data_IF_076736164578
#
_entry.id   IF_076736164578
#
_cell.length_a   1.000
_cell.length_b   1.000
_cell.length_c   1.000
_cell.angle_alpha   90.00
_cell.angle_beta   90.00
_cell.angle_gamma   90.00
#
_symmetry.space_group_name_H-M   'P 1'
#
loop_
_entity.id
_entity.type
_entity.pdbx_description
1 polymer ?
#
# COMPACT_ATOMS: atom_id res chain seq x y z
N UNK A 1 5.86 21.90 1.32
CA UNK A 1 3.76 22.16 2.55
C UNK A 1 4.57 22.20 3.86
N UNK A 2 5.40 22.81 4.80
CA UNK A 2 5.93 22.89 5.50
C UNK A 2 4.97 22.36 6.89
N UNK A 3 4.27 21.07 7.63
CA UNK A 3 3.94 21.09 8.21
C UNK A 3 2.78 21.35 8.47
N UNK A 4 1.41 21.96 8.36
CA UNK A 4 0.49 23.00 8.43
C UNK A 4 -0.69 22.40 8.62
N UNK A 5 -0.98 21.13 7.67
CA UNK A 5 -1.97 20.17 7.17
C UNK A 5 -1.73 18.99 8.42
N UNK A 6 -0.34 18.54 8.50
CA UNK A 6 -0.18 17.52 9.02
C UNK A 6 -0.39 17.86 10.41
N UNK A 7 -0.19 19.19 10.97
CA UNK A 7 -0.18 19.09 12.88
C UNK A 7 -1.93 19.34 12.71
N UNK A 8 -2.29 20.18 12.37
CA UNK A 8 -3.85 20.13 11.78
C UNK A 8 -4.54 18.97 12.05
N UNK A 9 -4.21 17.69 11.32
CA UNK A 9 -4.87 16.75 11.08
C UNK A 9 -3.85 15.48 11.78
N UNK A 10 -3.68 16.13 13.02
CA UNK A 10 -2.48 15.28 13.94
C UNK A 10 -1.64 13.62 13.65
N UNK A 11 -1.74 14.50 12.51
CA UNK A 11 -0.48 13.26 11.41
C UNK A 11 -1.03 11.86 11.03
N UNK A 12 -2.33 11.90 11.35
CA UNK A 12 -3.25 10.51 10.88
C UNK A 12 -3.69 9.75 12.56
N UNK A 13 -3.91 10.50 13.84
CA UNK A 13 -4.20 10.24 14.74
C UNK A 13 -5.54 9.79 14.78
N UNK A 14 -5.54 8.35 15.43
CA UNK A 14 -6.83 7.86 15.20
C UNK A 14 -7.73 7.76 13.75
N UNK A 15 -6.62 7.59 12.72
CA UNK A 15 -7.23 7.14 11.34
C UNK A 15 -6.95 6.01 11.32
N UNK A 16 -7.63 5.52 10.79
CA UNK A 16 -7.33 3.74 10.44
C UNK A 16 -7.12 3.71 8.50
N UNK A 17 -6.12 3.57 7.91
CA UNK A 17 -6.01 3.53 6.73
C UNK A 17 -5.89 2.15 6.74
N UNK A 18 -6.70 1.84 5.50
CA UNK A 18 -6.87 0.20 4.79
C UNK A 18 -6.12 0.27 3.83
N UNK A 19 -5.36 -1.09 3.35
CA UNK A 19 -4.10 -1.41 2.27
C UNK A 19 -4.39 -2.66 1.85
N UNK A 20 -5.33 -3.00 0.66
CA UNK A 20 -5.99 -3.72 -0.14
C UNK A 20 -4.62 -4.07 -0.99
N UNK A 21 -3.59 -5.02 -0.51
CA UNK A 21 -2.68 -5.36 -1.63
C UNK A 21 -2.34 -6.36 -1.35
N UNK A 22 -0.82 -6.63 -1.30
CA UNK A 22 0.03 -7.79 -1.61
C UNK A 22 0.26 -8.14 -0.28
N UNK A 23 -0.12 -7.73 0.79
CA UNK A 23 0.44 -7.96 2.07
C UNK A 23 1.27 -6.70 2.96
N UNK A 24 2.03 -6.82 4.10
CA UNK A 24 2.44 -6.61 4.47
C UNK A 24 4.26 -6.91 5.23
N UNK A 25 5.41 -6.35 4.83
CA UNK A 25 6.21 -6.33 5.54
C UNK A 25 6.02 -5.95 6.86
N UNK A 26 5.80 -6.62 8.01
CA UNK A 26 5.96 -5.83 9.40
C UNK A 26 6.87 -5.32 10.02
N UNK A 27 7.87 -6.15 10.13
CA UNK A 27 9.44 -5.62 10.72
C UNK A 27 10.28 -4.60 10.01
N UNK A 28 9.31 -4.00 8.87
CA UNK A 28 9.97 -2.66 8.21
C UNK A 28 10.25 -1.69 9.36
N UNK A 29 11.02 -0.86 9.47
CA UNK A 29 11.28 0.31 10.39
C UNK A 29 9.96 1.33 10.07
N UNK A 30 9.53 1.47 8.88
CA UNK A 30 8.20 2.21 8.40
C UNK A 30 6.94 1.74 9.37
N UNK A 31 6.71 1.03 9.57
CA UNK A 31 6.04 0.08 10.35
C UNK A 31 6.17 -0.12 12.37
N UNK A 32 7.19 1.22 12.93
CA UNK A 32 7.20 1.05 14.39
C UNK A 32 5.97 1.68 14.89
N UNK A 33 6.28 1.08 15.88
CA UNK A 33 4.31 1.52 16.84
C UNK A 33 4.85 2.32 18.09
N UNK A 34 6.03 2.71 17.94
CA UNK A 34 6.88 3.88 18.99
C UNK A 34 6.21 5.06 18.86
N UNK A 35 6.06 5.87 20.03
CA UNK A 35 5.37 6.73 20.03
C UNK A 35 3.78 6.43 19.86
N UNK A 36 2.78 5.69 19.96
CA UNK A 36 1.51 5.01 18.99
C UNK A 36 0.69 5.15 20.94
N UNK A 37 -0.34 5.98 20.90
CA UNK A 37 -1.12 5.45 21.65
C UNK A 37 -1.91 4.61 21.38
N UNK A 38 -3.33 3.87 22.02
CA UNK A 38 -3.93 2.72 22.04
C UNK A 38 -4.46 2.72 20.55
N UNK A 39 -4.79 1.03 20.41
CA UNK A 39 -5.62 1.05 18.95
C UNK A 39 -7.04 1.51 19.53
N UNK A 40 -7.63 2.27 18.81
CA UNK A 40 -8.83 2.88 18.10
C UNK A 40 -9.92 1.97 18.90
N UNK A 41 -10.96 2.57 19.82
CA UNK A 41 -11.96 1.51 20.71
C UNK A 41 -13.13 0.91 19.70
N UNK A 42 -12.89 1.65 18.77
CA UNK A 42 -13.96 1.21 17.07
C UNK A 42 -13.79 0.57 16.53
N UNK A 43 -11.97 0.08 16.26
CA UNK A 43 -11.41 -1.21 15.32
C UNK A 43 -11.91 -2.40 15.85
N UNK A 44 -12.29 -3.28 14.84
CA UNK A 44 -13.17 -4.30 15.41
C UNK A 44 -12.19 -5.62 14.09
N UNK A 45 -11.61 -4.95 13.32
CA UNK A 45 -10.70 -5.84 12.48
C UNK A 45 -9.79 -6.93 13.74
N UNK A 46 -9.22 -8.13 13.05
CA UNK A 46 -8.44 -9.32 14.17
C UNK A 46 -7.14 -9.42 13.02
N UNK A 47 -6.05 -9.64 13.56
CA UNK A 47 -4.45 -10.38 13.50
C UNK A 47 -5.01 -11.89 13.19
N UNK A 48 -5.25 -12.02 11.76
CA UNK A 48 -4.79 -13.50 10.86
C UNK A 48 -3.51 -14.16 11.51
N UNK A 49 -3.08 -14.95 11.96
CA UNK A 49 -2.31 -15.66 11.80
C UNK A 49 -1.67 -16.79 10.85
N UNK A 50 -0.12 -17.27 10.29
CA UNK A 50 -0.35 -18.30 9.41
C UNK A 50 1.39 -18.04 9.00
N UNK A 51 1.67 -18.93 7.86
CA UNK A 51 3.00 -18.91 7.76
C UNK A 51 4.08 -17.53 7.63
N UNK A 52 4.93 -17.78 8.36
CA UNK A 52 5.80 -16.53 8.87
C UNK A 52 4.77 -15.47 9.52
N UNK A 53 4.03 -15.46 10.16
CA UNK A 53 3.12 -14.40 10.70
C UNK A 53 2.92 -14.87 11.82
N UNK A 54 2.85 -14.04 13.35
CA UNK A 54 2.22 -14.87 14.81
C UNK A 54 1.60 -13.06 15.02
N UNK A 55 0.83 -13.73 16.13
CA UNK A 55 0.45 -12.39 16.74
C UNK A 55 0.97 -11.13 17.35
N UNK A 56 2.13 -11.17 17.03
CA UNK A 56 3.24 -10.30 17.52
C UNK A 56 3.23 -8.89 16.55
N UNK A 57 2.96 -9.94 15.32
CA UNK A 57 3.20 -8.99 13.49
C UNK A 57 1.96 -7.53 13.35
N UNK A 58 1.33 -7.99 14.35
CA UNK A 58 0.19 -6.82 14.66
C UNK A 58 0.76 -5.95 15.82
N UNK A 59 0.67 -4.57 15.71
CA UNK A 59 0.87 -3.63 17.17
C UNK A 59 0.00 -2.44 16.59
N UNK A 60 0.42 -1.73 17.70
CA UNK A 60 -0.40 -0.45 17.66
C UNK A 60 -0.19 0.65 16.35
N UNK A 61 0.73 0.15 15.40
CA UNK A 61 0.54 0.66 13.96
C UNK A 61 0.26 -0.30 13.28
N UNK A 62 0.80 -1.86 13.01
CA UNK A 62 -0.37 -2.53 12.24
C UNK A 62 -1.29 -3.45 12.99
N UNK A 63 -2.51 -2.85 12.95
CA UNK A 63 -4.00 -3.12 13.89
C UNK A 63 -4.93 -4.04 13.62
N UNK A 64 -4.34 -4.55 12.44
CA UNK A 64 -5.24 -5.82 11.71
C UNK A 64 -4.56 -5.96 10.40
N UNK A 65 -4.46 -7.68 10.28
CA UNK A 65 -3.68 -8.06 9.13
C UNK A 65 -4.75 -9.27 8.65
N UNK A 66 -5.00 -9.06 7.67
CA UNK A 66 -6.14 -10.69 7.15
C UNK A 66 -5.43 -11.25 6.05
N UNK A 67 -5.82 -12.70 5.36
CA UNK A 67 -5.20 -12.85 3.72
C UNK A 67 -7.12 -13.02 3.19
N UNK A 68 -6.76 -13.08 1.87
CA UNK A 68 -7.99 -13.70 0.95
C UNK A 68 -7.96 -14.02 -0.07
N UNK A 69 -7.75 -15.80 0.13
CA UNK A 69 -7.07 -16.92 -0.91
C UNK A 69 -8.44 -17.51 -1.24
N UNK A 70 -9.52 -17.36 -1.18
CA UNK A 70 -11.25 -18.16 -1.42
C UNK A 70 -11.18 -18.04 -2.92
N UNK A 71 -11.41 -19.33 -3.30
CA UNK A 71 -11.53 -19.72 -4.83
C UNK A 71 -10.38 -19.74 -5.62
N UNK A 72 -8.99 -19.73 -4.57
CA UNK A 72 -7.82 -19.87 -5.42
C UNK A 72 -7.15 -21.27 -4.75
N UNK A 73 -6.19 -21.58 -5.63
CA UNK A 73 -5.51 -22.55 -5.03
C UNK A 73 -4.51 -22.34 -4.08
N UNK A 74 -4.44 -22.98 -3.32
CA UNK A 74 -3.49 -22.22 -2.09
C UNK A 74 -1.95 -23.01 -2.13
N UNK A 75 -2.17 -24.41 -2.83
CA UNK A 75 -0.78 -24.97 -2.97
C UNK A 75 -0.31 -24.22 -4.57
N UNK A 76 -0.85 -23.44 -4.67
CA UNK A 76 -0.28 -22.38 -6.19
C UNK A 76 0.57 -21.06 -5.80
N UNK A 77 -0.47 -20.85 -4.92
CA UNK A 77 0.01 -19.40 -3.53
C UNK A 77 1.33 -20.13 -3.13
N UNK A 78 1.22 -21.11 -2.51
CA UNK A 78 2.81 -21.42 -1.48
C UNK A 78 4.03 -21.81 -2.14
N UNK A 79 3.85 -21.89 -3.68
CA UNK A 79 4.80 -22.08 -4.45
C UNK A 79 5.80 -20.85 -4.66
N UNK A 80 4.98 -19.54 -4.38
CA UNK A 80 5.77 -18.55 -4.47
C UNK A 80 5.59 -17.03 -2.71
N UNK A 81 4.92 -17.76 -2.13
CA UNK A 81 4.32 -16.68 -1.17
C UNK A 81 4.28 -17.63 -0.15
N UNK A 82 3.80 -16.74 0.71
CA UNK A 82 3.50 -17.33 2.62
C UNK A 82 1.77 -16.81 3.01
N UNK A 83 1.28 -18.19 3.00
CA UNK A 83 -0.65 -17.81 3.61
C UNK A 83 -0.35 -17.21 4.71
N UNK A 84 0.16 -15.80 4.41
CA UNK A 84 -0.54 -15.32 5.99
C UNK A 84 -0.60 -13.82 5.00
N UNK A 85 -1.15 -12.55 6.24
CA UNK A 85 -0.92 -11.38 5.43
C UNK A 85 0.75 -11.15 4.98
N UNK A 86 1.85 -11.96 5.39
CA UNK A 86 2.82 -11.12 4.77
C UNK A 86 3.13 -10.97 3.72
N UNK A 87 4.05 -10.05 3.18
CA UNK A 87 4.35 -9.64 2.13
C UNK A 87 5.37 -10.61 1.12
N UNK A 88 5.40 -11.07 0.14
CA UNK A 88 6.64 -11.63 -0.52
C UNK A 88 6.66 -10.89 -2.21
N UNK A 89 6.39 -9.77 -2.07
CA UNK A 89 6.09 -9.06 -3.69
C UNK A 89 6.48 -7.58 -3.19
N UNK A 90 6.49 -6.84 -2.16
CA UNK A 90 6.72 -5.92 -1.38
C UNK A 90 5.94 -4.42 -2.33
N UNK A 91 4.63 -4.77 -2.61
CA UNK A 91 4.27 -3.58 -3.70
C UNK A 91 2.73 -3.15 -2.25
N UNK A 92 2.74 -4.24 -1.25
CA UNK A 92 1.81 -3.43 -0.42
C UNK A 92 2.21 -3.06 0.80
N UNK A 93 3.97 -3.63 0.88
CA UNK A 93 4.39 -2.97 2.08
C UNK A 93 5.35 -1.31 1.31
N UNK A 94 5.34 -1.25 0.16
CA UNK A 94 5.57 0.04 -0.03
C UNK A 94 4.44 1.02 -0.05
N UNK A 95 3.13 0.38 -0.69
CA UNK A 95 2.18 1.09 -0.84
C UNK A 95 1.31 1.82 1.08
N UNK A 96 1.64 1.15 1.44
CA UNK A 96 1.52 0.72 3.20
C UNK A 96 2.53 1.91 3.88
N UNK A 97 3.63 2.02 3.23
CA UNK A 97 4.79 2.83 3.80
C UNK A 97 4.44 4.54 3.43
N UNK A 98 4.05 4.34 2.07
CA UNK A 98 3.55 5.51 1.35
C UNK A 98 2.70 6.29 1.94
N UNK A 99 1.42 5.57 2.44
CA UNK A 99 0.11 6.36 2.89
C UNK A 99 0.38 6.71 4.10
N UNK A 100 1.07 5.41 4.91
CA UNK A 100 1.43 6.18 6.39
C UNK A 100 2.61 5.58 6.97
N UNK A 101 3.34 4.95 6.64
CA UNK A 101 5.12 5.02 6.88
C UNK A 101 5.42 6.08 8.04
N UNK A 102 5.78 5.03 9.47
CA UNK A 102 6.46 6.06 10.27
C UNK A 102 7.37 6.86 9.59
N UNK A 103 7.95 8.08 10.58
CA UNK A 103 8.98 8.94 10.27
C UNK A 103 10.03 7.83 10.43
N UNK A 104 10.89 7.57 10.11
CA UNK A 104 12.28 7.41 9.25
C UNK A 104 13.64 7.73 9.03
N UNK A 105 14.70 8.08 10.02
CA UNK A 105 16.12 8.62 9.16
C UNK A 105 16.94 8.03 8.74
N UNK A 106 17.56 8.24 7.79
CA UNK A 106 18.77 7.59 7.12
C UNK A 106 18.22 6.25 6.30
N UNK A 107 17.08 6.72 5.55
CA UNK A 107 16.15 5.57 4.57
C UNK A 107 17.18 5.96 3.31
N UNK A 108 17.57 4.97 2.59
CA UNK A 108 18.42 5.25 1.14
C UNK A 108 17.90 4.00 0.49
N UNK A 109 18.17 3.68 -0.78
CA UNK A 109 18.07 3.02 -1.78
C UNK A 109 19.83 2.69 -2.15
N UNK A 110 20.54 2.06 -1.54
CA UNK A 110 21.92 1.50 -2.23
C UNK A 110 22.79 3.10 -1.86
N UNK A 111 22.19 4.02 -1.17
CA UNK A 111 23.36 5.38 -0.83
C UNK A 111 22.65 6.70 -1.31
N UNK A 112 21.58 6.06 -2.97
CA UNK A 112 20.36 7.40 -3.65
C UNK A 112 19.10 7.69 -2.61
N UNK A 113 18.81 8.63 -2.55
CA UNK A 113 17.21 9.18 -1.81
C UNK A 113 17.89 9.39 -0.76
N UNK A 114 19.09 9.57 -0.12
CA UNK A 114 19.21 9.53 1.38
C UNK A 114 17.93 10.77 2.19
N UNK A 115 17.70 10.08 3.36
CA UNK A 115 16.50 11.41 3.97
C UNK A 115 15.74 10.33 4.71
N UNK A 116 14.85 11.68 5.09
CA UNK A 116 13.83 10.95 5.72
C UNK A 116 12.64 9.94 5.15
N UNK A 117 12.22 8.96 5.23
CA UNK A 117 11.03 8.42 5.18
C UNK A 117 10.09 8.84 5.88
N UNK A 118 8.82 8.75 5.23
CA UNK A 118 7.41 8.86 6.13
C UNK A 118 6.43 9.03 5.08
N UNK A 119 5.44 8.27 5.86
CA UNK A 119 4.01 8.28 5.18
C UNK A 119 3.35 9.82 4.84
N UNK A 120 2.20 10.18 4.24
CA UNK A 120 1.29 10.86 4.33
C UNK A 120 0.70 11.63 5.27
N UNK A 121 0.43 10.20 6.36
CA UNK A 121 -0.28 10.14 7.78
C UNK A 121 0.98 9.17 8.20
N UNK A 122 1.94 10.05 9.12
CA UNK A 122 2.77 9.15 9.63
C UNK A 122 2.09 8.34 11.35
N UNK A 123 1.01 9.04 11.83
CA UNK A 123 0.51 8.34 13.26
C UNK A 123 -0.64 7.69 12.62
N UNK A 124 -1.23 7.24 11.43
CA UNK A 124 -2.14 6.55 11.48
C UNK A 124 -2.02 5.23 11.26
N UNK A 125 -3.11 4.52 11.77
CA UNK A 125 -3.07 3.12 12.42
C UNK A 125 -3.51 2.67 10.50
N UNK A 126 -3.07 1.47 10.90
CA UNK A 126 -2.22 0.24 8.95
C UNK A 126 -3.41 -0.86 9.49
N UNK A 127 -4.24 -1.01 8.66
CA UNK A 127 -5.21 -2.26 8.16
C UNK A 127 -4.54 -3.13 7.28
N UNK A 128 -3.95 -4.27 7.29
CA UNK A 128 -3.68 -5.01 5.53
C UNK A 128 -4.66 -6.20 5.15
N UNK A 129 -4.85 -5.96 4.32
CA UNK A 129 -5.97 -7.15 3.27
C UNK A 129 -4.97 -6.99 2.36
N UNK A 130 -4.32 -8.72 2.49
CA UNK A 130 -3.65 -9.43 1.43
C UNK A 130 -5.03 -9.77 0.65
N UNK A 131 -5.04 -9.38 -0.67
CA UNK A 131 -5.88 -9.96 -1.72
C UNK A 131 -5.30 -9.93 -2.93
N UNK A 132 -3.93 -9.90 -2.96
CA UNK A 132 -3.31 -10.13 -4.53
C UNK A 132 -2.03 -10.80 -3.82
N UNK A 133 -1.64 -11.72 -4.72
CA UNK A 133 -0.76 -13.07 -4.48
C UNK A 133 0.16 -13.34 -5.61
N UNK A 134 1.24 -13.20 -5.33
CA UNK A 134 2.84 -13.13 -6.10
C UNK A 134 2.29 -13.92 -6.70
N UNK A 135 3.14 -14.06 -8.50
CA UNK A 135 3.03 -15.33 -9.60
C UNK A 135 5.02 -14.96 -9.80
N UNK A 136 5.36 -16.80 -10.03
CA UNK A 136 6.43 -16.94 -10.68
C UNK A 136 7.06 -15.79 -11.21
N UNK A 137 6.00 -15.05 -12.20
CA UNK A 137 6.49 -14.14 -12.94
C UNK A 137 6.95 -12.58 -12.56
N UNK A 138 6.75 -12.13 -11.21
CA UNK A 138 7.14 -11.12 -10.43
C UNK A 138 6.01 -10.10 -10.35
N UNK A 139 4.52 -10.90 -10.87
CA UNK A 139 3.44 -9.75 -10.78
C UNK A 139 3.00 -10.04 -9.62
N UNK A 140 1.38 -9.93 -9.60
CA UNK A 140 0.34 -10.31 -8.81
C UNK A 140 -0.79 -10.57 -9.46
N UNK A 141 -1.23 -11.67 -8.55
CA UNK A 141 -2.99 -11.90 -9.33
C UNK A 141 -4.10 -12.00 -7.76
N UNK A 142 -5.01 -11.61 -8.32
CA UNK A 142 -6.25 -12.00 -7.18
C UNK A 142 -7.26 -12.02 -8.30
N UNK A 143 -8.76 -11.66 -7.14
CA UNK A 143 -9.72 -11.96 -8.04
C UNK A 143 -11.25 -10.91 -7.90
N UNK A 144 -12.46 -11.09 -8.36
CA UNK A 144 -13.22 -10.12 -8.01
C UNK A 144 -14.22 -10.34 -6.83
N UNK A 145 -13.62 -11.86 -6.26
CA UNK A 145 -14.45 -13.09 -5.21
C UNK A 145 -14.10 -12.04 -3.81
N UNK A 146 -12.27 -12.28 -3.81
CA UNK A 146 -11.62 -12.35 -2.67
C UNK A 146 -11.39 -10.42 -2.93
N UNK A 147 -11.41 -9.76 -3.35
CA UNK A 147 -11.26 -8.12 -3.32
C UNK A 147 -12.71 -7.60 -3.07
N UNK A 148 -13.52 -8.06 -3.52
CA UNK A 148 -14.86 -8.02 -2.56
C UNK A 148 -14.82 -8.42 -0.96
N UNK A 149 -14.65 -9.17 -1.27
CA UNK A 149 -14.72 -9.82 0.63
C UNK A 149 -13.84 -8.70 1.38
N UNK A 150 -12.96 -8.91 1.32
CA UNK A 150 -11.51 -7.68 1.54
C UNK A 150 -12.58 -6.13 1.70
N UNK A 151 -13.17 -5.57 0.87
CA UNK A 151 -13.52 -4.68 0.72
C UNK A 151 -14.95 -4.99 1.66
N UNK A 152 -15.60 -5.69 2.06
CA UNK A 152 -17.18 -6.18 3.21
C UNK A 152 -16.30 -6.12 4.16
N UNK A 153 -15.13 -6.87 4.48
CA UNK A 153 -14.50 -6.97 5.82
C UNK A 153 -13.78 -5.14 6.55
N UNK A 154 -13.68 -4.86 5.55
CA UNK A 154 -13.32 -3.10 6.15
C UNK A 154 -14.01 -2.29 6.45
N UNK A 155 -15.38 -2.71 5.71
CA UNK A 155 -16.76 -1.82 5.74
C UNK A 155 -17.17 -2.16 7.61
N UNK A 156 -17.15 -3.79 8.01
CA UNK A 156 -17.10 -3.65 8.83
C UNK A 156 -16.28 -3.76 10.36
N UNK A 157 -15.15 -3.65 9.45
CA UNK A 157 -13.69 -3.49 10.70
C UNK A 157 -13.71 -1.68 11.20
N UNK A 158 -14.47 -1.14 10.80
CA UNK A 158 -14.43 0.34 10.92
C UNK A 158 -13.13 0.57 10.32
N UNK A 159 -12.92 0.70 9.32
CA UNK A 159 -11.60 1.45 8.65
C UNK A 159 -11.91 3.23 8.21
N UNK A 160 -11.62 3.98 8.25
CA UNK A 160 -11.59 5.15 7.76
C UNK A 160 -11.22 5.99 6.40
N UNK A 161 -10.17 4.97 5.95
CA UNK A 161 -10.14 5.04 4.42
C UNK A 161 -9.37 3.89 3.94
N UNK A 162 -9.78 3.77 2.67
CA UNK A 162 -9.16 2.23 1.84
C UNK A 162 -8.44 3.18 0.71
N UNK A 163 -6.90 2.37 0.71
CA UNK A 163 -5.76 2.77 -0.16
C UNK A 163 -6.01 1.53 -0.99
N UNK A 164 -6.07 1.78 -2.43
CA UNK A 164 -6.12 0.52 -3.35
C UNK A 164 -5.27 0.88 -4.34
N UNK A 165 -4.39 0.24 -4.37
CA UNK A 165 -2.86 0.00 -5.85
C UNK A 165 -3.18 -1.03 -6.67
N UNK A 166 -4.87 -1.24 -6.77
CA UNK A 166 -5.26 -2.34 -7.71
C UNK A 166 -6.11 -1.79 -8.77
N UNK A 167 -6.06 -2.45 -10.06
CA UNK A 167 -6.88 -1.95 -11.07
C UNK A 167 -7.47 -3.28 -11.75
N UNK A 168 -7.85 -3.55 -13.82
CA UNK A 168 -8.30 -4.52 -13.82
C UNK A 168 -9.29 -5.60 -13.66
N UNK A 169 -10.66 -4.92 -12.94
CA UNK A 169 -11.78 -5.39 -12.47
C UNK A 169 -12.95 -4.47 -12.33
N UNK A 170 -14.20 -5.32 -12.82
CA UNK A 170 -15.02 -4.37 -13.64
C UNK A 170 -16.06 -4.17 -12.32
N UNK A 171 -15.94 -5.54 -11.03
CA UNK A 171 -17.10 -5.82 -10.33
C UNK A 171 -17.12 -5.45 -8.84
N UNK A 172 -15.70 -4.33 -8.23
CA UNK A 172 -14.89 -3.47 -7.42
C UNK A 172 -15.98 -2.10 -6.89
N UNK A 173 -17.22 -1.95 -8.00
CA UNK A 173 -17.57 0.11 -8.19
C UNK A 173 -18.29 -0.04 -6.93
N UNK A 174 -19.15 -1.46 -6.86
CA UNK A 174 -20.07 -1.89 -5.91
C UNK A 174 -19.68 -2.00 -4.43
N UNK A 175 -18.98 -2.69 -4.33
CA UNK A 175 -18.28 -2.59 -2.78
C UNK A 175 -17.61 -1.40 -2.75
N UNK A 176 -17.20 -0.71 -3.37
CA UNK A 176 -16.37 0.49 -3.12
C UNK A 176 -17.77 1.60 -2.87
N UNK A 177 -18.88 1.59 -3.64
CA UNK A 177 -19.95 2.40 -3.57
C UNK A 177 -20.78 2.14 -2.01
N UNK A 178 -20.69 0.91 -1.60
CA UNK A 178 -20.91 0.41 -0.04
C UNK A 178 -20.09 1.20 0.95
N UNK A 179 -18.96 1.51 0.96
CA UNK A 179 -18.03 1.99 1.44
C UNK A 179 -18.06 3.10 1.53
N UNK A 180 -18.56 3.73 0.52
CA UNK A 180 -18.54 5.31 0.44
C UNK A 180 -20.15 5.81 1.15
N UNK A 181 -20.96 5.27 1.13
CA UNK A 181 -22.46 5.03 1.75
C UNK A 181 -22.15 5.10 2.72
N UNK A 182 -21.15 4.41 3.80
CA UNK A 182 -20.55 4.18 5.11
C UNK A 182 -19.92 5.43 5.74
N UNK A 183 -19.41 6.51 4.85
CA UNK A 183 -18.47 7.23 4.95
C UNK A 183 -16.74 6.90 4.92
N UNK A 184 -16.79 6.11 4.38
CA UNK A 184 -15.76 5.50 3.99
C UNK A 184 -14.66 6.23 2.78
N UNK A 185 -13.94 6.78 2.97
CA UNK A 185 -13.01 7.28 1.91
C UNK A 185 -12.38 6.26 0.88
N UNK A 186 -12.54 6.11 -0.33
CA UNK A 186 -12.00 5.05 -1.07
C UNK A 186 -11.23 5.69 -2.22
N UNK A 187 -9.60 5.57 -2.08
CA UNK A 187 -8.95 5.85 -3.20
C UNK A 187 -8.37 4.68 -4.10
N UNK A 188 -8.27 4.93 -5.35
CA UNK A 188 -7.77 4.04 -6.41
C UNK A 188 -6.90 4.50 -7.30
N UNK A 189 -6.11 3.33 -7.55
CA UNK A 189 -4.66 4.24 -9.11
C UNK A 189 -5.60 3.85 -10.26
N UNK A 190 -5.35 5.00 -11.43
CA UNK A 190 -5.68 5.18 -12.68
C UNK A 190 -5.30 4.68 -13.39
N UNK A 191 -4.47 3.69 -13.14
CA UNK A 191 -3.99 2.64 -14.27
C UNK A 191 -2.31 3.30 -14.91
N UNK A 192 -1.45 2.52 -15.11
CA UNK A 192 -0.35 2.65 -16.24
C UNK A 192 -0.74 2.21 -17.74
N UNK A 193 -1.58 2.21 -17.96
CA UNK A 193 -1.50 1.92 -19.28
C UNK A 193 -1.88 3.03 -20.32
N UNK A 194 -1.56 3.64 -20.40
CA UNK A 194 -1.76 5.25 -20.80
C UNK A 194 0.08 4.83 -21.97
N UNK A 195 0.32 6.77 -22.38
CA UNK A 195 -0.67 7.60 -22.34
C UNK A 195 -1.93 7.43 -24.00
N UNK A 196 -2.42 6.76 -24.29
CA UNK A 196 -3.40 6.74 -25.04
C UNK A 196 -4.31 7.20 -24.49
N UNK A 197 -5.64 8.05 -24.82
CA UNK A 197 -6.75 8.25 -24.61
C UNK A 197 -7.72 7.20 -23.98
N UNK A 198 -8.41 7.38 -23.13
CA UNK A 198 -9.48 6.41 -22.39
C UNK A 198 -8.89 4.90 -21.77
N UNK A 199 -7.36 4.72 -21.27
CA UNK A 199 -6.90 3.79 -20.66
C UNK A 199 -7.35 4.25 -19.00
N UNK A 200 -7.60 5.00 -18.45
CA UNK A 200 -7.86 5.43 -17.08
C UNK A 200 -9.22 4.42 -16.61
N UNK A 201 -8.49 3.67 -15.76
CA UNK A 201 -9.53 2.63 -15.30
C UNK A 201 -10.54 3.61 -13.57
N UNK A 202 -10.74 2.12 -12.75
CA UNK A 202 -11.24 2.93 -11.36
C UNK A 202 -11.81 4.37 -11.15
N UNK A 203 -12.87 4.59 -12.23
CA UNK A 203 -13.38 6.26 -12.83
C UNK A 203 -14.93 5.94 -12.62
N UNK A 204 -15.07 5.34 -11.70
CA UNK A 204 -16.69 5.01 -10.42
C UNK A 204 -16.51 6.68 -9.79
N UNK A 205 -17.99 7.48 -9.82
CA UNK A 205 -17.81 9.11 -9.63
C UNK A 205 -17.85 8.72 -8.13
N UNK A 206 -17.74 7.59 -7.39
CA UNK A 206 -17.73 8.63 -5.78
C UNK A 206 -16.37 7.94 -5.26
N UNK A 207 -15.47 7.34 -6.14
CA UNK A 207 -14.33 6.77 -5.59
C UNK A 207 -13.03 8.26 -5.93
N UNK A 208 -12.07 8.15 -5.50
CA UNK A 208 -11.29 9.26 -5.40
C UNK A 208 -9.71 8.25 -6.92
N UNK A 209 -10.12 9.12 -7.86
CA UNK A 209 -9.06 8.29 -8.88
C UNK A 209 -7.75 9.01 -8.95
N UNK A 210 -6.26 8.31 -8.92
CA UNK A 210 -5.19 9.10 -8.58
C UNK A 210 -4.25 8.62 -10.26
N UNK A 211 -3.93 9.95 -10.75
CA UNK A 211 -3.24 9.78 -11.98
C UNK A 211 -1.95 10.20 -11.02
N UNK A 212 -0.71 9.47 -11.77
CA UNK A 212 0.72 9.47 -11.05
C UNK A 212 1.60 10.39 -11.73
N UNK A 213 2.15 11.56 -11.39
CA UNK A 213 3.26 12.67 -11.69
C UNK A 213 5.19 12.47 -11.58
N UNK A 214 5.39 12.86 -12.08
CA UNK A 214 6.73 12.85 -11.77
C UNK A 214 6.79 14.15 -10.31
N UNK A 215 8.13 14.05 -9.77
CA UNK A 215 8.37 15.04 -8.82
C UNK A 215 9.74 15.62 -9.56
N UNK A 216 10.12 16.82 -8.76
CA UNK A 216 11.81 17.63 -8.90
C UNK A 216 12.56 17.02 -9.06
N UNK A 217 12.67 15.44 -8.27
CA UNK A 217 13.73 14.75 -8.37
C UNK A 217 14.53 13.94 -9.18
N UNK A 218 15.52 13.86 -9.96
CA UNK A 218 15.98 12.94 -10.96
C UNK A 218 17.30 12.16 -10.15
N UNK A 219 17.40 11.59 -10.67
CA UNK A 219 18.43 9.95 -10.61
C UNK A 219 19.32 10.29 -11.73
N UNK A 220 20.63 10.80 -11.34
CA UNK A 220 21.26 11.21 -12.71
C UNK A 220 22.40 10.34 -12.45
N UNK A 221 22.77 9.75 -13.63
CA UNK A 221 24.17 8.81 -14.21
C UNK A 221 25.20 9.52 -15.02
N UNK A 222 25.96 9.18 -14.36
CA UNK A 222 27.65 9.54 -15.01
C UNK A 222 28.33 8.73 -15.89
N UNK A 223 28.12 8.47 -17.20
CA UNK A 223 29.01 7.76 -18.26
C UNK A 223 30.34 8.23 -18.17
N UNK A 224 31.62 8.04 -17.83
CA UNK A 224 32.79 8.78 -18.73
C UNK A 224 33.69 7.70 -19.92
N UNK A 225 33.79 8.25 -21.13
CA UNK A 225 34.06 7.53 -22.03
C UNK A 225 35.95 7.45 -22.16
N UNK A 226 36.10 6.37 -22.88
CA UNK A 226 37.72 6.32 -22.70
C UNK A 226 38.30 7.42 -23.19
N UNK A 227 38.01 8.49 -23.84
CA UNK A 227 37.86 9.99 -24.55
C UNK A 227 38.05 11.05 -23.19
N UNK A 228 37.83 10.55 -22.59
CA UNK A 228 37.25 11.56 -21.24
C UNK A 228 35.77 12.49 -21.22
N UNK A 229 35.34 12.18 -22.25
CA UNK A 229 34.21 12.58 -22.40
C UNK A 229 32.69 12.35 -21.35
N UNK A 230 32.13 13.03 -20.67
CA UNK A 230 31.33 12.70 -19.68
C UNK A 230 29.77 12.81 -20.09
N UNK A 231 28.94 12.35 -19.92
CA UNK A 231 27.53 11.92 -20.39
C UNK A 231 26.32 11.79 -19.04
N UNK A 232 25.64 12.90 -18.68
CA UNK A 232 25.07 12.98 -18.27
C UNK A 232 23.22 11.56 -18.54
N UNK A 233 23.16 10.50 -18.08
CA UNK A 233 21.85 9.79 -18.54
C UNK A 233 20.62 10.02 -17.25
N UNK A 234 19.72 10.33 -17.21
CA UNK A 234 19.03 9.96 -16.23
C UNK A 234 17.91 8.70 -17.16
N UNK A 235 17.89 7.45 -16.10
CA UNK A 235 16.78 6.20 -16.05
C UNK A 235 15.31 6.90 -16.60
N UNK A 236 14.56 6.58 -17.82
CA UNK A 236 13.17 7.13 -18.14
C UNK A 236 12.24 5.64 -17.08
N UNK A 237 13.04 4.86 -16.94
CA UNK A 237 12.42 3.75 -16.63
C UNK A 237 11.86 3.48 -14.96
N UNK A 238 12.80 3.92 -14.15
CA UNK A 238 11.92 4.48 -12.87
C UNK A 238 11.66 2.94 -12.15
N UNK A 239 11.89 1.72 -11.79
CA UNK A 239 11.45 1.09 -11.13
C UNK A 239 12.27 1.23 -10.04
N UNK A 240 12.41 2.22 -8.92
CA UNK A 240 12.87 1.86 -7.89
C UNK A 240 11.98 1.44 -7.23
#
# INVERSE_FOLDING_TARGET
>A
MPNDLLNKGRYGEDIIIRVVDSGIWPESRSFSDEGYGPVPSRWRGKCEVGQAWDQNNCSRKIIGARLYSGGLDEEDIKKNEYLSPRDAHGHGTHTASTAAGSVMAGASFHGLVAGIARGGAPHACIAVYKALWKTAGGGTFGTAAVLLAALDDAIHDGVDVLSLSIGGFTEYSFGALHAVQKGIIVVYSGGKDGPRPQTVGNNAPWVITIATSKIDRSFLTVITLGNKQQIVVWDTNNKL
#
